data_IF_503166353730
#
_entry.id   IF_503166353730
#
_cell.length_a   1.000
_cell.length_b   1.000
_cell.length_c   1.000
_cell.angle_alpha   90.00
_cell.angle_beta   90.00
_cell.angle_gamma   90.00
#
_symmetry.space_group_name_H-M   'P 1'
#
loop_
_entity.id
_entity.type
_entity.pdbx_description
1 polymer ?
#
# COMPACT_ATOMS: atom_id res chain seq x y z
N UNK A 1 2.85 -7.04 29.91
CA UNK A 1 2.93 -7.08 28.69
C UNK A 1 4.15 -6.57 28.28
N UNK A 2 4.79 -7.15 27.00
CA UNK A 2 6.11 -7.07 26.87
C UNK A 2 5.81 -6.75 25.62
N UNK A 3 5.42 -5.35 25.23
CA UNK A 3 5.58 -4.75 23.89
C UNK A 3 6.98 -5.49 23.13
N UNK A 4 6.08 -6.18 22.12
CA UNK A 4 6.80 -6.89 20.92
C UNK A 4 7.71 -5.01 20.34
N UNK A 5 8.63 -5.63 20.01
CA UNK A 5 9.23 -4.28 19.45
C UNK A 5 9.07 -4.83 18.31
N UNK A 6 8.31 -4.00 16.76
CA UNK A 6 8.32 -4.24 15.94
C UNK A 6 9.71 -3.92 15.15
N UNK A 7 9.91 -4.75 14.05
CA UNK A 7 11.22 -3.59 13.18
C UNK A 7 10.80 -3.07 12.01
N UNK A 8 11.50 -1.82 11.87
CA UNK A 8 11.19 -0.71 10.99
C UNK A 8 10.19 -1.62 10.00
N UNK A 9 11.09 -2.46 9.22
CA UNK A 9 9.80 -3.47 7.88
C UNK A 9 8.32 -3.35 9.02
N UNK A 10 8.20 -4.29 9.81
CA UNK A 10 7.03 -4.51 10.04
C UNK A 10 6.17 -3.18 10.62
N UNK A 11 7.11 -2.17 10.99
CA UNK A 11 6.68 -1.00 11.26
C UNK A 11 5.85 -0.23 9.76
N UNK A 12 6.74 -0.52 8.57
CA UNK A 12 6.68 0.30 7.87
C UNK A 12 5.08 -0.30 6.71
N UNK A 13 4.85 -1.67 7.02
CA UNK A 13 3.86 -2.61 6.63
C UNK A 13 2.52 -2.36 7.38
N UNK A 14 2.42 -2.49 8.44
CA UNK A 14 1.43 -1.87 9.19
C UNK A 14 1.26 -0.57 9.23
N UNK A 15 1.82 0.40 8.81
CA UNK A 15 1.74 1.63 8.27
C UNK A 15 1.17 1.67 7.17
N UNK A 16 1.82 1.37 6.37
CA UNK A 16 1.02 1.03 4.25
C UNK A 16 -0.27 0.76 4.45
N UNK A 17 -0.67 -0.55 5.03
CA UNK A 17 -1.75 -0.80 5.22
C UNK A 17 -2.75 -0.09 6.16
N UNK A 18 -2.39 0.73 7.12
CA UNK A 18 -3.25 1.27 7.76
C UNK A 18 -3.83 2.87 6.92
N UNK A 19 -3.09 2.88 6.40
CA UNK A 19 -3.03 3.97 5.30
C UNK A 19 -3.49 3.87 4.00
N UNK A 20 -4.05 2.56 3.14
CA UNK A 20 -5.36 1.95 2.88
C UNK A 20 -6.23 1.98 2.93
N UNK A 21 -6.81 1.23 4.41
CA UNK A 21 -7.44 1.50 4.77
C UNK A 21 -8.04 2.29 5.28
N UNK A 22 -7.37 3.54 5.56
CA UNK A 22 -7.87 5.36 5.67
C UNK A 22 -8.53 5.74 4.51
N UNK A 23 -7.73 5.42 3.71
CA UNK A 23 -8.31 6.00 1.93
C UNK A 23 -9.01 4.91 1.49
N UNK A 24 -9.23 3.97 1.76
CA UNK A 24 -10.57 3.31 1.31
C UNK A 24 -11.93 3.58 2.01
N UNK A 25 -11.91 3.97 3.33
CA UNK A 25 -12.86 4.12 4.51
C UNK A 25 -13.45 5.75 4.00
N UNK A 26 -12.32 6.67 3.36
CA UNK A 26 -12.38 7.93 2.91
C UNK A 26 -13.48 7.99 1.71
N UNK A 27 -13.53 6.96 1.09
CA UNK A 27 -14.42 6.71 -0.44
C UNK A 27 -13.05 7.06 -1.72
N UNK A 28 -11.76 7.22 -1.42
CA UNK A 28 -11.13 7.19 -2.01
C UNK A 28 -10.91 5.94 -3.31
N UNK A 29 -10.66 6.39 -4.38
CA UNK A 29 -10.69 5.05 -5.67
C UNK A 29 -9.08 4.75 -5.55
N UNK A 30 -9.16 3.39 -4.68
CA UNK A 30 -7.81 2.91 -4.58
C UNK A 30 -7.43 2.09 -6.01
N UNK A 31 -8.32 2.01 -6.99
CA UNK A 31 -7.61 1.55 -8.29
C UNK A 31 -6.92 2.73 -9.10
N UNK A 32 -7.87 3.64 -9.23
CA UNK A 32 -6.94 5.11 -9.47
C UNK A 32 -5.37 5.67 -9.01
N UNK A 33 -5.36 5.27 -7.37
CA UNK A 33 -4.47 5.65 -6.84
C UNK A 33 -3.01 4.49 -7.35
N UNK A 34 -3.61 3.21 -7.37
CA UNK A 34 -2.66 2.32 -8.24
C UNK A 34 -2.17 2.33 -9.33
N UNK A 35 -3.08 2.90 -9.97
CA UNK A 35 -3.09 3.41 -11.56
C UNK A 35 -1.68 4.31 -11.78
N UNK A 36 -2.15 5.53 -10.78
CA UNK A 36 -0.98 6.57 -11.27
C UNK A 36 0.26 6.48 -10.38
N UNK A 37 0.29 5.78 -9.38
CA UNK A 37 1.27 5.04 -9.05
C UNK A 37 2.79 4.17 -10.10
N UNK A 38 1.99 3.41 -10.48
CA UNK A 38 2.37 2.00 -11.59
C UNK A 38 2.83 3.10 -13.02
N UNK A 39 1.96 4.15 -12.90
CA UNK A 39 2.45 5.06 -14.26
C UNK A 39 3.56 5.82 -14.09
N UNK A 40 3.76 6.45 -12.81
CA UNK A 40 5.09 7.07 -11.86
C UNK A 40 5.78 6.19 -12.67
N UNK A 41 6.01 5.14 -11.63
CA UNK A 41 7.41 3.99 -11.96
C UNK A 41 7.48 3.81 -13.10
N UNK A 42 6.44 3.39 -14.17
CA UNK A 42 7.24 3.36 -15.67
C UNK A 42 7.05 4.34 -16.11
N UNK A 43 6.85 5.66 -15.96
CA UNK A 43 7.12 6.67 -16.49
C UNK A 43 8.87 7.46 -15.89
N UNK A 44 8.97 5.82 -15.06
CA UNK A 44 10.58 6.61 -14.35
C UNK A 44 10.40 7.87 -13.63
N UNK A 45 9.29 8.61 -13.17
CA UNK A 45 8.86 9.70 -12.36
C UNK A 45 9.81 9.54 -10.74
N UNK A 46 9.76 8.50 -10.64
CA UNK A 46 10.03 7.75 -8.99
C UNK A 46 11.51 7.85 -9.18
N UNK A 47 12.64 8.73 -9.05
CA UNK A 47 13.98 8.91 -8.56
C UNK A 47 14.08 7.90 -7.79
N UNK A 48 15.34 7.26 -7.67
CA UNK A 48 15.82 7.06 -6.21
C UNK A 48 15.65 5.40 -5.55
N UNK A 49 14.85 4.57 -6.74
CA UNK A 49 14.90 2.62 -6.63
C UNK A 49 15.26 2.34 -7.76
N UNK A 50 15.99 1.06 -7.88
CA UNK A 50 16.13 0.57 -8.82
C UNK A 50 14.55 0.09 -9.20
N UNK A 51 14.88 -0.49 -10.88
CA UNK A 51 13.44 -0.68 -11.66
C UNK A 51 12.67 -1.73 -11.20
N UNK A 52 13.43 -3.10 -10.89
CA UNK A 52 13.28 -4.09 -10.14
C UNK A 52 12.25 -3.61 -8.42
N UNK A 53 12.75 -2.92 -7.86
CA UNK A 53 12.44 -2.86 -6.29
C UNK A 53 11.14 -2.30 -6.58
N UNK A 54 11.28 -1.49 -7.30
CA UNK A 54 9.61 -0.61 -7.70
C UNK A 54 8.58 -1.26 -8.02
N UNK A 55 8.89 -2.39 -9.49
CA UNK A 55 7.98 -2.71 -9.82
C UNK A 55 7.69 -4.02 -8.85
N UNK A 56 8.36 -4.47 -7.94
CA UNK A 56 8.17 -5.56 -7.05
C UNK A 56 6.94 -4.84 -5.59
N UNK A 57 6.68 -3.23 -5.59
CA UNK A 57 5.63 -2.78 -4.63
C UNK A 57 4.33 -2.69 -5.28
N UNK A 58 4.18 -2.72 -6.63
CA UNK A 58 2.84 -2.74 -7.68
C UNK A 58 2.10 -4.13 -6.70
N UNK A 59 2.88 -5.29 -6.87
CA UNK A 59 1.81 -6.54 -6.37
C UNK A 59 1.79 -6.61 -4.96
N UNK A 60 2.31 -6.23 -4.03
CA UNK A 60 2.44 -5.70 -2.88
C UNK A 60 1.20 -4.50 -2.74
N UNK A 61 1.14 -3.88 -3.13
CA UNK A 61 0.14 -3.27 -3.22
C UNK A 61 -1.75 -3.36 -3.59
N UNK A 62 -1.20 -4.08 -4.48
CA UNK A 62 -2.85 -4.72 -5.12
C UNK A 62 -3.02 -5.70 -3.98
N UNK A 63 -1.98 -6.94 -3.43
CA UNK A 63 -2.63 -7.29 -2.42
C UNK A 63 -3.37 -6.66 -1.37
N UNK A 64 -2.82 -5.53 -0.81
CA UNK A 64 -2.79 -4.94 0.06
C UNK A 64 -4.33 -4.15 -0.08
N UNK A 65 -4.49 -3.43 -0.96
CA UNK A 65 -6.18 -3.08 -1.52
C UNK A 65 -7.04 -3.84 -1.82
N UNK A 66 -6.48 -5.25 -2.19
CA UNK A 66 -7.38 -6.32 -2.20
C UNK A 66 -8.16 -6.99 -0.81
N UNK A 67 -7.68 -6.48 0.09
CA UNK A 67 -7.25 -6.66 1.40
C UNK A 67 -8.26 -5.97 2.08
N UNK A 68 -8.17 -4.62 2.02
CA UNK A 68 -9.03 -3.66 2.69
C UNK A 68 -10.61 -3.91 1.88
N UNK A 69 -10.36 -4.01 0.77
CA UNK A 69 -12.21 -4.19 -0.28
C UNK A 69 -12.49 -5.77 0.47
N UNK A 70 -12.08 -6.23 0.56
CA UNK A 70 -12.54 -7.27 1.35
C UNK A 70 -12.68 -7.45 2.89
N UNK A 71 -12.31 -6.74 3.39
CA UNK A 71 -12.34 -6.25 4.58
C UNK A 71 -13.85 -5.92 5.70
N UNK A 72 -14.65 -6.96 5.74
CA UNK A 72 -16.08 -6.52 6.23
C UNK A 72 -15.70 -5.53 7.25
N UNK A 73 -15.35 -5.17 8.04
CA UNK A 73 -14.98 -3.81 9.16
C UNK A 73 -14.94 -2.88 8.93
N UNK A 74 -14.24 -2.35 7.38
CA UNK A 74 -14.15 -1.53 6.85
C UNK A 74 -15.17 -1.51 5.75
N UNK A 75 -16.08 -2.10 5.07
CA UNK A 75 -17.04 -1.94 4.20
C UNK A 75 -18.66 -2.03 4.77
N UNK A 76 -18.25 -1.76 6.49
CA UNK A 76 -19.51 -1.64 7.47
C UNK A 76 -19.96 -0.43 7.49
#
# INVERSE_FOLDING_TARGET
MTAKILTEAELSEVTLRALINSLHLHGHDLDLILKQYSNKIHDNQLSGADASHKNQTIPLLETLISEARNNQELNK
#
